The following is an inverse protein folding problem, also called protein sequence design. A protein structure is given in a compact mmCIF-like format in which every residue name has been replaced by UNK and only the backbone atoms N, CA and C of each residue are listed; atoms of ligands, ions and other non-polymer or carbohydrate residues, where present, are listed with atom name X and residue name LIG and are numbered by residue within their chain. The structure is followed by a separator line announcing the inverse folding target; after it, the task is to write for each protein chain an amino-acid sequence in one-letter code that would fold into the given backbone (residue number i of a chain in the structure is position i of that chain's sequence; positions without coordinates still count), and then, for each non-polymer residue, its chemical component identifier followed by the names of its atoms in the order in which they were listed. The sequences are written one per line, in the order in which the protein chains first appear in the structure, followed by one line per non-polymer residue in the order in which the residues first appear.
data_IF_953491864345
#
_entry.id   IF_953491864345
#
_cell.length_a   1.000
_cell.length_b   1.000
_cell.length_c   1.000
_cell.angle_alpha   90.00
_cell.angle_beta   90.00
_cell.angle_gamma   90.00
#
_symmetry.space_group_name_H-M   'P 1'
#
loop_
_entity.id
_entity.type
_entity.pdbx_description
1 polymer ?
#
# COMPACT_ATOMS: atom_id res chain seq x y z
N UNK A 1 -4.06 -33.43 -8.21
CA UNK A 1 -3.13 -33.39 -6.96
C UNK A 1 -4.09 -32.67 -5.59
N UNK A 2 -4.60 -33.17 -4.55
CA UNK A 2 -5.53 -32.73 -3.98
C UNK A 2 -4.27 -32.03 -2.77
N UNK A 3 -4.42 -30.86 -2.55
CA UNK A 3 -3.54 -30.18 -1.65
C UNK A 3 -3.94 -30.63 -0.02
N UNK A 4 -3.08 -31.51 0.45
CA UNK A 4 -3.95 -31.95 1.95
C UNK A 4 -3.55 -31.12 3.20
N UNK A 5 -4.50 -30.01 3.51
CA UNK A 5 -3.94 -29.40 4.51
C UNK A 5 -3.62 -30.06 5.75
N UNK A 6 -2.61 -29.65 6.60
CA UNK A 6 -2.18 -30.57 7.89
C UNK A 6 -3.20 -30.45 8.93
N UNK A 7 -3.28 -31.76 9.74
CA UNK A 7 -4.06 -32.16 10.47
C UNK A 7 -4.53 -31.06 11.51
N UNK A 8 -2.83 -29.99 12.14
CA UNK A 8 -3.30 -29.18 12.65
C UNK A 8 -4.06 -28.10 12.45
N UNK A 9 -4.37 -27.86 11.06
CA UNK A 9 -4.99 -26.43 10.24
C UNK A 9 -6.83 -26.94 10.70
N UNK A 10 -6.88 -28.07 10.65
CA UNK A 10 -7.98 -28.84 10.71
C UNK A 10 -8.85 -29.07 12.09
N UNK A 11 -7.91 -28.89 13.20
CA UNK A 11 -8.17 -28.74 14.20
C UNK A 11 -8.36 -27.55 14.74
N UNK A 12 -8.00 -26.64 14.03
CA UNK A 12 -7.72 -25.01 14.08
C UNK A 12 -9.25 -24.41 13.86
N UNK A 13 -9.26 -25.16 12.80
CA UNK A 13 -10.81 -25.06 11.99
C UNK A 13 -11.85 -25.14 12.72
N UNK A 14 -11.72 -26.17 13.60
CA UNK A 14 -13.08 -26.80 14.22
C UNK A 14 -12.96 -26.15 15.64
N UNK A 15 -12.25 -25.54 16.11
CA UNK A 15 -12.60 -24.66 17.21
C UNK A 15 -13.69 -23.51 17.20
N UNK A 16 -14.50 -23.64 17.78
CA UNK A 16 -15.47 -22.29 17.70
C UNK A 16 -15.06 -20.94 17.69
N UNK A 17 -15.31 -19.72 16.44
CA UNK A 17 -15.25 -18.34 16.15
C UNK A 17 -13.82 -18.08 17.35
N UNK A 18 -12.86 -18.93 16.61
CA UNK A 18 -11.52 -17.73 17.10
C UNK A 18 -11.52 -16.43 16.24
N UNK A 19 -11.50 -15.05 16.59
CA UNK A 19 -11.04 -14.37 15.76
C UNK A 19 -9.44 -13.91 15.37
N UNK A 20 -9.83 -14.15 13.79
CA UNK A 20 -8.12 -14.80 13.79
C UNK A 20 -7.50 -13.51 13.95
N UNK A 21 -6.29 -13.91 14.20
CA UNK A 21 -5.17 -12.48 14.71
C UNK A 21 -4.11 -12.71 13.52
N UNK A 22 -4.17 -11.36 13.11
CA UNK A 22 -3.31 -11.30 12.05
C UNK A 22 -1.78 -10.34 12.23
N UNK A 23 -1.06 -10.57 11.53
CA UNK A 23 0.62 -9.51 11.60
C UNK A 23 0.40 -8.96 10.60
N UNK A 24 0.89 -7.89 10.32
CA UNK A 24 0.81 -7.05 9.61
C UNK A 24 1.85 -6.41 9.09
N UNK A 25 2.48 -6.66 7.96
CA UNK A 25 3.79 -6.09 8.21
C UNK A 25 3.99 -4.81 6.57
N UNK A 26 4.48 -3.66 7.22
CA UNK A 26 4.43 -2.25 5.68
C UNK A 26 5.62 -2.26 5.93
N UNK A 27 6.20 -2.31 4.56
CA UNK A 27 7.52 -2.28 3.54
C UNK A 27 7.74 -0.78 3.47
N UNK A 28 7.69 0.21 4.87
CA UNK A 28 7.89 1.64 4.33
C UNK A 28 9.63 1.86 4.49
N UNK A 29 10.16 3.21 5.21
CA UNK A 29 11.31 3.62 4.81
C UNK A 29 12.12 2.80 5.96
N UNK A 30 10.97 2.72 7.06
CA UNK A 30 11.74 2.15 8.17
C UNK A 30 10.25 0.84 8.40
N UNK A 31 10.59 -0.11 8.53
CA UNK A 31 9.43 -1.18 8.51
C UNK A 31 9.10 -1.52 9.50
N UNK A 32 7.33 -1.57 9.49
CA UNK A 32 6.66 -1.91 10.81
C UNK A 32 5.85 -3.09 10.70
N UNK A 33 5.93 -3.36 12.13
CA UNK A 33 5.37 -5.01 12.78
C UNK A 33 4.35 -4.87 13.92
N UNK A 34 2.99 -5.14 13.00
CA UNK A 34 1.54 -4.53 13.65
C UNK A 34 0.72 -5.91 13.98
N UNK A 35 0.35 -6.22 14.91
CA UNK A 35 -1.02 -7.05 15.36
C UNK A 35 -2.03 -6.82 15.64
N UNK A 36 -2.96 -7.49 15.26
CA UNK A 36 -4.48 -7.41 15.48
C UNK A 36 -5.05 -7.39 17.02
N UNK A 37 -4.08 -8.24 18.24
CA UNK A 37 -4.84 -8.78 19.35
C UNK A 37 -3.80 -8.41 20.22
N UNK A 38 -2.62 -9.54 20.59
CA UNK A 38 -1.29 -9.44 21.92
C UNK A 38 -0.11 -9.42 20.59
N UNK A 39 0.48 -8.88 21.76
CA UNK A 39 2.41 -8.57 21.23
C UNK A 39 3.10 -9.75 20.95
N UNK A 40 3.52 -10.37 19.72
CA UNK A 40 4.37 -11.31 18.98
C UNK A 40 5.29 -11.46 18.83
N UNK A 41 6.34 -12.25 18.88
CA UNK A 41 7.47 -12.03 18.37
C UNK A 41 7.45 -13.09 17.42
N UNK A 42 7.79 -13.64 16.26
CA UNK A 42 7.73 -14.11 15.48
C UNK A 42 8.73 -14.00 14.36
N UNK A 43 9.59 -14.85 13.74
CA UNK A 43 10.66 -14.28 12.38
C UNK A 43 11.84 -13.42 13.20
N UNK A 44 12.21 -13.49 14.38
CA UNK A 44 13.25 -12.14 14.63
C UNK A 44 12.73 -10.59 14.94
N UNK A 45 11.41 -10.92 14.59
CA UNK A 45 10.54 -9.39 14.76
C UNK A 45 9.67 -9.58 15.88
N UNK A 46 9.22 -8.04 16.56
CA UNK A 46 8.48 -7.85 17.49
C UNK A 46 7.49 -7.11 16.89
N UNK A 47 5.88 -7.60 16.97
CA UNK A 47 4.69 -7.30 16.04
C UNK A 47 4.44 -6.81 16.95
N UNK A 48 3.98 -5.37 17.30
CA UNK A 48 3.28 -4.37 18.85
C UNK A 48 1.60 -4.76 18.15
N UNK A 49 1.25 -4.71 19.36
CA UNK A 49 -0.71 -4.33 19.36
C UNK A 49 -0.84 -2.72 19.17
N UNK A 50 -0.85 -2.22 17.81
CA UNK A 50 -1.30 -0.82 17.87
C UNK A 50 -2.82 -0.62 17.80
N UNK A 51 -3.68 -1.46 18.02
CA UNK A 51 -4.32 -1.73 17.58
C UNK A 51 -5.41 -1.60 16.34
N UNK A 52 -4.43 -1.90 15.34
CA UNK A 52 -4.81 -2.34 13.80
C UNK A 52 -6.11 -3.37 13.59
N UNK A 53 -6.78 -2.61 12.39
CA UNK A 53 -7.73 -4.05 12.33
C UNK A 53 -7.68 -3.90 10.96
N UNK A 54 -7.79 -5.77 10.17
CA UNK A 54 -7.76 -5.90 8.89
C UNK A 54 -9.16 -6.16 8.56
N UNK A 55 -9.65 -5.26 7.70
CA UNK A 55 -10.85 -5.70 6.89
C UNK A 55 -10.83 -7.38 6.05
N UNK A 56 -12.09 -6.98 5.51
CA UNK A 56 -11.95 -8.59 4.97
C UNK A 56 -11.13 -9.11 4.13
N UNK A 57 -10.01 -9.90 4.13
CA UNK A 57 -9.52 -10.41 2.69
C UNK A 57 -10.24 -10.84 1.56
N UNK A 58 -10.13 -9.86 0.59
CA UNK A 58 -10.57 -10.41 -0.57
C UNK A 58 -9.52 -10.40 -1.65
N UNK A 59 -9.74 -11.32 -2.76
CA UNK A 59 -8.68 -11.42 -4.10
C UNK A 59 -8.13 -10.21 -4.39
N UNK A 60 -8.87 -8.91 -4.50
CA UNK A 60 -8.33 -8.13 -5.05
C UNK A 60 -7.85 -6.35 -4.41
N UNK A 61 -8.70 -6.85 -3.44
CA UNK A 61 -8.43 -5.79 -2.12
C UNK A 61 -8.92 -6.17 -0.88
N UNK A 62 -8.17 -5.69 0.31
CA UNK A 62 -8.67 -5.61 2.16
C UNK A 62 -8.30 -3.89 2.30
N UNK A 63 -9.24 -3.45 3.17
CA UNK A 63 -8.70 -2.35 4.19
C UNK A 63 -8.09 -2.75 5.29
N UNK A 64 -6.94 -1.62 5.78
CA UNK A 64 -6.39 -1.62 6.59
C UNK A 64 -6.77 -0.49 7.82
N UNK A 65 -6.83 -0.82 8.63
CA UNK A 65 -7.73 0.44 9.53
C UNK A 65 -6.55 0.77 10.87
N UNK A 66 -5.71 1.99 10.74
CA UNK A 66 -4.80 2.18 11.98
C UNK A 66 -5.79 3.03 12.71
N UNK A 67 -5.90 3.01 14.17
CA UNK A 67 -6.15 3.62 14.65
C UNK A 67 -4.58 5.00 14.93
N UNK A 68 -5.46 6.46 15.00
CA UNK A 68 -4.99 7.43 15.45
C UNK A 68 -4.87 8.01 16.35
N UNK A 69 -4.17 7.18 17.42
CA UNK A 69 -3.36 7.71 19.17
C UNK A 69 -2.45 8.36 18.45
N UNK A 70 -2.12 9.64 18.60
CA UNK A 70 -1.33 10.57 19.01
C UNK A 70 -0.63 10.89 17.26
N UNK A 71 -1.33 10.94 16.54
CA UNK A 71 -1.22 11.29 14.95
C UNK A 71 -0.33 9.86 14.24
N UNK A 72 -0.55 8.48 14.66
CA UNK A 72 0.48 7.95 13.51
C UNK A 72 0.18 7.44 12.67
N UNK A 73 -1.49 7.20 12.83
CA UNK A 73 -2.17 6.81 11.84
C UNK A 73 -1.70 7.57 10.65
N UNK A 74 -2.27 9.29 10.52
CA UNK A 74 -2.10 10.09 9.81
C UNK A 74 -1.10 10.50 9.15
N UNK A 75 0.06 10.57 10.28
CA UNK A 75 1.57 10.89 9.77
C UNK A 75 2.11 9.66 8.98
N UNK A 76 1.84 8.38 9.47
CA UNK A 76 1.97 7.49 8.01
C UNK A 76 1.48 7.85 6.95
N UNK A 77 0.18 8.06 6.87
CA UNK A 77 0.18 8.16 5.66
C UNK A 77 0.30 9.25 4.71
N UNK A 78 0.21 10.71 5.59
CA UNK A 78 0.81 12.29 4.93
C UNK A 78 2.55 12.21 4.95
N UNK A 79 3.21 11.59 5.76
CA UNK A 79 4.24 11.89 6.11
C UNK A 79 5.69 10.62 5.31
N UNK A 80 5.17 9.25 5.67
CA UNK A 80 5.70 8.48 4.90
C UNK A 80 5.61 7.94 3.72
N UNK A 81 4.13 8.11 3.03
CA UNK A 81 3.37 8.05 2.28
C UNK A 81 3.45 6.76 1.59
N UNK A 82 2.23 5.97 2.13
CA UNK A 82 1.52 4.69 2.18
C UNK A 82 1.07 4.13 0.81
N UNK A 83 1.08 4.50 -0.28
CA UNK A 83 0.89 4.88 -1.40
C UNK A 83 2.11 3.77 -2.02
N UNK A 84 1.54 3.10 -3.02
CA UNK A 84 2.50 2.12 -3.75
C UNK A 84 3.12 1.19 -3.00
N UNK A 85 3.23 1.58 -1.49
CA UNK A 85 4.38 0.42 -0.21
C UNK A 85 3.57 -1.17 -0.48
N UNK A 86 4.79 -1.73 -0.14
CA UNK A 86 4.34 -3.37 0.05
C UNK A 86 3.26 -3.32 1.34
N UNK A 87 2.69 -4.11 1.32
CA UNK A 87 1.99 -4.28 2.53
C UNK A 87 1.49 -5.94 2.62
N UNK A 88 2.17 -6.55 3.95
CA UNK A 88 2.26 -8.12 3.89
C UNK A 88 0.89 -8.62 5.01
N UNK A 89 0.50 -9.39 4.98
CA UNK A 89 -0.98 -9.54 6.34
C UNK A 89 -0.34 -11.42 5.95
N UNK A 90 -0.37 -11.69 7.66
CA UNK A 90 0.09 -13.12 7.87
C UNK A 90 -1.35 -13.53 8.47
N UNK A 91 -1.91 -14.60 8.32
CA UNK A 91 -2.47 -15.27 9.47
C UNK A 91 -2.00 -16.22 10.70
N UNK A 92 -1.78 -15.70 12.11
CA UNK A 92 -1.31 -16.42 13.15
C UNK A 92 -1.48 -17.27 13.67
N UNK A 93 -1.29 -18.78 13.83
CA UNK A 93 -1.74 -19.96 14.66
C UNK A 93 -0.87 -20.04 15.03
N UNK A 94 -0.70 -20.59 16.77
CA UNK A 94 0.23 -21.42 17.55
C UNK A 94 1.79 -20.99 17.75
N UNK A 95 2.17 -19.99 17.36
CA UNK A 95 3.86 -19.56 17.30
C UNK A 95 4.20 -19.40 15.90
N UNK A 96 3.49 -19.69 14.95
CA UNK A 96 3.84 -19.52 13.41
C UNK A 96 2.54 -18.49 12.46
N UNK A 97 3.17 -17.96 11.34
CA UNK A 97 2.51 -17.31 10.45
C UNK A 97 2.37 -17.65 8.93
N UNK A 98 0.87 -17.68 8.43
CA UNK A 98 1.01 -17.61 7.07
C UNK A 98 0.27 -16.36 6.43
N UNK A 99 1.34 -16.66 4.88
CA UNK A 99 1.21 -15.38 4.27
C UNK A 99 -0.19 -14.98 3.40
N UNK A 100 -1.67 -14.56 4.15
CA UNK A 100 -2.31 -14.45 3.50
C UNK A 100 -2.79 -13.93 2.11
N UNK A 101 -2.37 -12.28 2.56
CA UNK A 101 -2.08 -10.83 1.53
C UNK A 101 -1.06 -10.44 1.61
N UNK A 102 -1.18 -9.88 0.20
CA UNK A 102 0.21 -9.46 -0.03
C UNK A 102 -0.21 -8.49 -1.20
N UNK A 103 -0.42 -7.01 -0.33
CA UNK A 103 -0.43 -5.69 -1.60
C UNK A 103 -0.10 -4.92 -1.69
N UNK A 104 -0.60 -3.58 -2.27
CA UNK A 104 0.49 -2.24 -2.04
C UNK A 104 -0.72 -1.36 -1.64
N UNK A 105 0.09 -0.12 -1.00
CA UNK A 105 -1.03 0.86 -0.51
C UNK A 105 -1.32 1.78 -1.52
N UNK A 106 -3.31 1.94 -1.54
CA UNK A 106 -3.92 2.71 -2.58
C UNK A 106 -4.51 3.70 -1.87
N UNK A 107 -5.81 3.84 -1.60
CA UNK A 107 -6.71 5.20 -1.13
C UNK A 107 -6.99 4.76 -0.23
N UNK A 108 -6.31 6.28 0.87
CA UNK A 108 -6.98 6.05 2.26
C UNK A 108 -8.03 7.20 2.52
N UNK A 109 -8.57 7.15 3.50
CA UNK A 109 -9.87 8.09 4.22
C UNK A 109 -9.05 8.08 5.42
N UNK A 110 -8.76 9.26 6.05
CA UNK A 110 -8.52 10.09 7.65
C UNK A 110 -9.58 10.29 8.06
N UNK A 111 -9.42 9.51 9.42
CA UNK A 111 -10.84 10.46 10.11
C UNK A 111 -10.22 11.09 11.71
N UNK A 112 -11.02 11.66 12.49
CA UNK A 112 -10.35 11.93 13.80
C UNK A 112 -9.51 10.66 14.49
N UNK A 113 -10.31 9.85 14.25
CA UNK A 113 -10.14 8.68 15.50
C UNK A 113 -8.61 7.34 14.87
N UNK A 114 -9.27 7.39 13.38
CA UNK A 114 -8.42 6.38 12.61
C UNK A 114 -7.78 6.97 10.82
N UNK A 115 -7.04 6.15 10.27
CA UNK A 115 -6.98 6.52 9.44
C UNK A 115 -7.11 5.02 8.55
N UNK A 116 -7.90 4.47 7.58
CA UNK A 116 -8.28 3.60 6.91
C UNK A 116 -7.88 3.44 5.70
N UNK A 117 -7.16 2.52 4.96
CA UNK A 117 -6.11 2.11 3.72
C UNK A 117 -6.48 1.42 2.86
N UNK A 118 -7.15 0.99 1.67
CA UNK A 118 -7.23 0.20 1.29
C UNK A 118 -6.00 -0.24 0.24
N UNK A 119 -5.76 -1.49 0.48
CA UNK A 119 -4.93 -2.14 -0.62
C UNK A 119 -5.15 -2.25 -1.57
N UNK A 120 -4.47 -2.95 -2.88
CA UNK A 120 -4.59 -3.74 -3.72
C UNK A 120 -3.47 -4.53 -4.17
N UNK A 121 -4.25 -5.44 -4.50
CA UNK A 121 -3.12 -6.21 -5.04
C UNK A 121 -2.17 -6.32 -6.17
N UNK A 122 -2.05 -5.42 -7.06
CA UNK A 122 -1.38 -5.00 -7.59
C UNK A 122 -0.71 -3.45 -7.47
N UNK A 123 0.41 -3.32 -7.86
CA UNK A 123 0.72 -1.71 -7.75
C UNK A 123 0.36 -1.18 -8.87
N UNK A 124 0.12 -0.20 -8.15
CA UNK A 124 -0.71 1.10 -8.91
C UNK A 124 -0.05 2.25 -9.50
N UNK A 125 1.36 2.07 -9.49
CA UNK A 125 2.66 3.03 -10.37
C UNK A 125 2.17 3.35 -11.59
N UNK A 126 1.37 3.20 -12.17
CA UNK A 126 1.01 3.60 -13.89
C UNK A 126 -0.46 4.03 -14.50
N UNK A 127 -1.24 4.00 -13.44
CA UNK A 127 -2.99 4.67 -13.62
C UNK A 127 -3.02 5.99 -13.73
N UNK A 128 -2.18 6.98 -13.37
CA UNK A 128 -2.43 8.22 -14.12
C UNK A 128 -1.98 8.25 -15.21
N UNK A 129 -2.96 8.18 -15.88
CA UNK A 129 -3.31 8.99 -17.51
C UNK A 129 -3.15 10.65 -16.90
N UNK A 130 -2.40 11.59 -17.35
CA UNK A 130 -2.69 13.04 -17.26
C UNK A 130 -4.17 13.61 -17.14
N UNK A 131 -4.57 13.52 -15.90
CA UNK A 131 -6.06 14.00 -16.08
C UNK A 131 -6.14 15.38 -16.55
N UNK A 132 -4.97 16.13 -16.97
CA UNK A 132 -5.45 17.60 -18.16
C UNK A 132 -4.13 17.32 -18.91
N UNK A 133 -4.73 17.20 -20.31
CA UNK A 133 -3.63 17.64 -21.60
C UNK A 133 -4.26 18.85 -22.18
N UNK A 134 -3.00 19.47 -21.78
CA UNK A 134 -3.25 21.21 -22.28
C UNK A 134 -3.91 20.99 -23.75
N UNK A 135 -3.57 20.36 -24.37
CA UNK A 135 -3.65 20.15 -25.67
C UNK A 135 -2.69 18.59 -26.65
N UNK A 136 -3.00 18.56 -27.88
CA UNK A 136 -2.46 17.26 -28.37
C UNK A 136 -0.58 18.12 -28.15
N UNK A 137 -0.25 17.07 -28.05
CA UNK A 137 1.62 18.11 -27.96
C UNK A 137 1.75 18.68 -29.16
N UNK A 138 1.80 20.10 -28.80
CA UNK A 138 2.20 20.87 -29.94
C UNK A 138 3.55 21.15 -30.82
N UNK A 139 4.37 20.68 -29.83
CA UNK A 139 6.29 20.12 -30.22
C UNK A 139 6.17 18.60 -29.95
N UNK A 140 5.73 18.05 -30.39
CA UNK A 140 6.90 16.62 -31.07
C UNK A 140 8.10 16.34 -30.82
N UNK A 141 8.77 17.18 -31.00
CA UNK A 141 10.59 17.26 -31.20
C UNK A 141 10.84 18.54 -30.75
N UNK A 142 12.13 18.70 -29.47
CA UNK A 142 13.12 20.10 -29.64
C UNK A 142 13.83 20.62 -30.89
N UNK A 143 12.93 22.01 -31.37
CA UNK A 143 14.19 22.54 -31.97
C UNK A 143 15.76 22.67 -31.30
N UNK A 144 16.31 22.42 -32.77
CA UNK A 144 17.97 22.26 -32.62
C UNK A 144 17.84 23.83 -32.49
N UNK A 145 19.39 24.29 -32.15
CA UNK A 145 20.10 25.41 -32.13
C UNK A 145 20.17 25.89 -33.03
N UNK A 146 19.67 27.67 -33.84
CA UNK A 146 19.85 27.87 -35.05
C UNK A 146 18.26 27.69 -35.63
N UNK A 147 17.50 27.59 -34.99
CA UNK A 147 15.87 26.80 -35.17
C UNK A 147 15.41 28.05 -35.39
N UNK A 148 14.49 28.70 -36.42
CA UNK A 148 13.64 29.90 -36.48
C UNK A 148 11.97 29.20 -36.80
N UNK A 149 11.11 29.30 -35.14
CA UNK A 149 10.35 29.56 -35.24
C UNK A 149 9.41 31.03 -35.45
N UNK A 150 8.47 30.95 -36.24
CA UNK A 150 7.66 31.65 -36.51
C UNK A 150 6.16 32.12 -35.74
N UNK A 151 6.67 33.12 -35.13
CA UNK A 151 5.06 33.29 -33.71
C UNK A 151 4.09 34.65 -34.48
N UNK A 152 3.39 34.51 -35.10
CA UNK A 152 2.74 35.78 -35.53
C UNK A 152 3.34 36.24 -36.98
N UNK A 153 3.33 37.55 -36.73
CA UNK A 153 4.69 38.24 -37.25
C UNK A 153 6.21 38.18 -37.18
N UNK A 154 6.22 37.79 -35.67
CA UNK A 154 7.44 37.71 -35.03
C UNK A 154 8.18 36.20 -35.59
N UNK A 155 9.67 36.47 -35.62
CA UNK A 155 10.87 35.08 -35.69
C UNK A 155 11.54 35.25 -34.84
N UNK A 156 11.37 34.16 -33.96
CA UNK A 156 11.97 33.72 -32.72
C UNK A 156 13.09 32.73 -33.24
N UNK A 157 14.54 33.21 -33.04
CA UNK A 157 15.48 32.32 -33.11
C UNK A 157 16.11 31.56 -31.69
N UNK A 158 16.19 29.78 -31.86
CA UNK A 158 16.64 29.40 -30.95
C UNK A 158 17.91 29.60 -30.24
N UNK A 159 18.46 29.96 -29.57
CA UNK A 159 19.90 30.55 -29.53
C UNK A 159 20.55 28.84 -28.33
N UNK A 160 21.92 28.56 -28.36
CA UNK A 160 22.43 27.79 -27.69
C UNK A 160 22.97 28.14 -26.62
N UNK A 161 23.43 28.01 -25.32
CA UNK A 161 24.04 27.95 -24.31
C UNK A 161 25.70 27.51 -24.52
#
# INVERSE_FOLDING_TARGET
MPRTLSGTIEAAIAEDLTTPVYLVEADLDTPVYWTTSFQVVWNGQNWLPVGVRVGRLNDDTTTLQIPNLDNIGVGLILVDGVRDRLFKIYEYHDGDAVEVYRGYGGESTLDIESASLTLHRTRRDRTHAPRTRVAPPLFTRLPRPGAKITWGDTIITVESE
#
